data_IF_267125693796
#
_entry.id   IF_267125693796
#
_cell.length_a   1.000
_cell.length_b   1.000
_cell.length_c   1.000
_cell.angle_alpha   90.00
_cell.angle_beta   90.00
_cell.angle_gamma   90.00
#
_symmetry.space_group_name_H-M   'P 1'
#
loop_
_entity.id
_entity.type
_entity.pdbx_description
1 polymer ?
#
# COMPACT_ATOMS: atom_id res chain seq x y z
N UNK A 1 -3.38 19.55 28.55
CA UNK A 1 -3.48 18.32 27.61
C UNK A 1 -5.26 18.01 27.77
N UNK A 2 -5.66 17.66 27.13
CA UNK A 2 -7.23 17.56 27.84
C UNK A 2 -7.27 16.05 28.03
N UNK A 3 -7.98 15.53 29.04
CA UNK A 3 -8.23 14.43 29.81
C UNK A 3 -9.08 13.51 29.25
N UNK A 4 -8.85 11.89 28.72
CA UNK A 4 -9.74 11.62 28.03
C UNK A 4 -10.63 10.42 29.20
N UNK A 5 -11.94 9.94 28.73
CA UNK A 5 -12.87 9.41 29.79
C UNK A 5 -12.42 7.98 30.23
N UNK A 6 -12.56 7.37 31.23
CA UNK A 6 -12.06 6.35 30.80
C UNK A 6 -12.67 5.06 30.00
N UNK A 7 -13.57 5.72 29.78
CA UNK A 7 -14.46 4.55 28.73
C UNK A 7 -13.91 4.87 27.44
N UNK A 8 -13.47 5.67 26.99
CA UNK A 8 -12.35 6.02 25.68
C UNK A 8 -11.07 5.77 25.74
N UNK A 9 -10.65 5.31 26.74
CA UNK A 9 -9.37 4.77 27.37
C UNK A 9 -9.56 2.87 27.00
N UNK A 10 -10.68 2.55 27.56
CA UNK A 10 -10.96 1.17 27.55
C UNK A 10 -10.79 1.09 26.10
N UNK A 11 -11.76 1.67 25.27
CA UNK A 11 -12.36 1.48 23.79
C UNK A 11 -10.75 1.56 22.91
N UNK A 12 -9.91 2.51 23.17
CA UNK A 12 -8.66 2.34 22.76
C UNK A 12 -7.87 1.03 22.90
N UNK A 13 -7.54 0.73 24.58
CA UNK A 13 -6.86 -0.62 25.04
C UNK A 13 -7.15 -1.80 23.92
N UNK A 14 -8.77 -1.98 23.87
CA UNK A 14 -9.29 -3.35 23.31
C UNK A 14 -9.60 -3.02 21.93
N UNK A 15 -9.96 -1.85 20.91
CA UNK A 15 -9.72 -1.42 19.64
C UNK A 15 -8.57 -1.77 18.94
N UNK A 16 -7.49 -1.29 19.28
CA UNK A 16 -6.09 -1.51 18.44
C UNK A 16 -5.23 -2.28 19.33
N UNK A 17 -4.24 -3.06 18.64
CA UNK A 17 -2.81 -4.09 18.59
C UNK A 17 -1.79 -3.11 18.23
N UNK A 18 -0.96 -2.64 18.73
CA UNK A 18 -0.24 -1.96 18.22
C UNK A 18 0.79 -2.49 17.27
N UNK A 19 1.04 -3.55 17.81
CA UNK A 19 2.04 -4.49 16.93
C UNK A 19 1.54 -4.83 15.32
N UNK A 20 0.27 -4.10 15.24
CA UNK A 20 -0.37 -4.17 13.63
C UNK A 20 0.18 -2.99 12.92
N UNK A 21 0.76 -2.22 13.77
CA UNK A 21 1.26 -0.96 12.73
C UNK A 21 3.00 -1.60 12.14
N UNK A 22 3.78 -2.93 13.38
CA UNK A 22 4.57 -2.84 12.83
C UNK A 22 5.18 -3.92 11.59
N UNK A 23 3.67 -4.43 11.86
CA UNK A 23 3.00 -5.37 10.20
C UNK A 23 2.68 -4.49 8.77
N UNK A 24 1.96 -3.47 9.45
CA UNK A 24 2.32 -2.20 8.17
C UNK A 24 3.07 -1.78 7.68
N UNK A 25 4.89 -1.60 9.13
CA UNK A 25 5.39 -1.27 8.15
C UNK A 25 6.41 -2.58 7.38
N UNK A 26 6.27 -3.96 7.60
CA UNK A 26 6.44 -5.07 7.06
C UNK A 26 6.36 -4.68 5.53
N UNK A 27 4.72 -4.87 5.58
CA UNK A 27 4.36 -4.43 4.07
C UNK A 27 4.78 -3.04 3.37
N UNK A 28 5.38 -1.76 3.55
CA UNK A 28 5.95 -1.17 3.09
C UNK A 28 7.05 -1.12 2.72
N UNK A 29 7.30 -2.31 3.82
CA UNK A 29 9.09 -2.73 3.16
C UNK A 29 8.65 -3.66 1.78
N UNK A 30 8.22 -4.62 1.84
CA UNK A 30 7.66 -5.02 1.05
C UNK A 30 7.22 -4.29 -0.80
N UNK A 31 6.64 -3.03 -0.26
CA UNK A 31 6.21 -1.98 -1.64
C UNK A 31 7.80 -1.49 -1.65
N UNK A 32 8.88 -1.28 -0.92
CA UNK A 32 10.39 -0.85 -0.99
C UNK A 32 10.79 -1.47 -1.81
N UNK A 33 10.36 -3.00 -1.44
CA UNK A 33 11.53 -3.65 -2.66
C UNK A 33 10.72 -3.63 -4.32
N UNK A 34 9.50 -3.50 -4.54
CA UNK A 34 8.90 -3.18 -5.54
C UNK A 34 9.08 -1.96 -6.36
N UNK A 35 9.11 -1.03 -5.48
CA UNK A 35 8.67 0.50 -6.09
C UNK A 35 9.74 1.49 -5.63
N UNK A 36 10.47 0.99 -4.69
CA UNK A 36 11.84 1.55 -4.38
C UNK A 36 13.02 1.83 -5.34
N UNK A 37 13.57 2.93 -5.21
CA UNK A 37 14.63 3.05 -6.61
C UNK A 37 16.14 1.73 -6.09
N UNK A 38 16.18 1.24 -7.21
CA UNK A 38 17.65 0.59 -7.11
C UNK A 38 18.78 1.18 -6.57
N UNK A 39 19.91 0.36 -6.38
CA UNK A 39 21.46 0.75 -6.53
C UNK A 39 21.66 1.80 -7.22
N UNK A 40 22.58 3.22 -6.91
CA UNK A 40 23.14 4.30 -7.42
C UNK A 40 21.24 5.26 -7.66
N UNK A 41 20.31 4.79 -6.92
CA UNK A 41 18.89 5.84 -7.23
C UNK A 41 18.43 5.33 -8.73
N UNK A 42 18.81 4.40 -9.34
CA UNK A 42 17.60 3.70 -10.20
C UNK A 42 16.33 3.90 -10.37
N UNK A 43 15.69 4.05 -10.86
CA UNK A 43 13.83 4.17 -10.94
C UNK A 43 14.08 2.41 -11.05
N UNK A 44 12.89 2.22 -10.04
CA UNK A 44 12.20 1.00 -10.02
C UNK A 44 12.11 0.29 -11.05
N UNK A 45 12.14 -1.56 -11.42
CA UNK A 45 12.48 -2.47 -12.01
C UNK A 45 10.68 -2.32 -12.98
N UNK A 46 9.73 -2.15 -12.48
CA UNK A 46 8.63 -1.79 -12.93
C UNK A 46 8.04 -1.03 -14.11
N UNK A 47 8.90 0.19 -13.51
CA UNK A 47 9.40 1.37 -14.50
C UNK A 47 9.79 1.24 -16.07
N UNK A 48 10.89 0.03 -16.26
CA UNK A 48 11.50 -0.25 -17.05
C UNK A 48 10.84 -1.57 -17.89
N UNK A 49 9.95 -2.18 -16.81
CA UNK A 49 9.08 -3.11 -17.70
C UNK A 49 8.00 -2.53 -18.29
N UNK A 50 7.28 -1.59 -18.03
CA UNK A 50 6.13 -1.37 -18.87
C UNK A 50 6.60 -0.52 -19.80
N UNK A 51 7.99 0.04 -19.63
CA UNK A 51 8.69 0.63 -20.97
C UNK A 51 8.32 0.06 -21.99
N UNK A 52 9.06 -1.61 -21.72
CA UNK A 52 9.21 -2.72 -22.37
C UNK A 52 7.88 -3.28 -22.85
N UNK A 53 7.07 -3.65 -22.49
CA UNK A 53 5.67 -3.64 -22.51
C UNK A 53 5.34 -2.67 -24.10
N UNK A 54 5.49 -1.31 -22.97
CA UNK A 54 5.02 -0.39 -24.91
C UNK A 54 5.74 -0.68 -26.03
N UNK A 55 7.10 -1.23 -26.11
CA UNK A 55 7.68 -1.50 -27.01
C UNK A 55 7.23 -2.50 -27.73
N UNK A 56 7.05 -3.60 -26.90
CA UNK A 56 6.13 -5.29 -27.25
C UNK A 56 5.38 -4.55 -28.20
N UNK A 57 4.23 -3.50 -27.25
CA UNK A 57 2.69 -3.63 -27.99
C UNK A 57 2.98 -2.42 -29.02
N UNK A 58 3.59 -1.72 -29.34
CA UNK A 58 4.16 -0.90 -30.50
C UNK A 58 4.44 -2.06 -31.81
N UNK A 59 5.26 -2.85 -31.56
CA UNK A 59 5.91 -4.22 -32.55
C UNK A 59 3.95 -4.60 -32.89
N UNK A 60 3.65 -5.35 -32.02
CA UNK A 60 2.51 -6.10 -32.09
C UNK A 60 1.60 -5.70 -32.94
N UNK A 61 0.91 -4.72 -32.32
CA UNK A 61 -0.01 -4.02 -31.83
C UNK A 61 -0.25 -3.25 -33.21
N UNK A 62 0.52 -2.16 -33.36
CA UNK A 62 0.68 -1.24 -34.16
C UNK A 62 1.83 -1.59 -35.42
N UNK A 63 2.55 -2.43 -35.38
CA UNK A 63 3.65 -2.92 -36.39
C UNK A 63 3.09 -4.32 -37.33
N UNK A 64 2.04 -5.11 -36.61
CA UNK A 64 1.64 -6.28 -36.37
C UNK A 64 2.63 -7.41 -36.80
N UNK A 65 3.50 -7.19 -35.72
CA UNK A 65 4.66 -8.22 -35.92
C UNK A 65 4.42 -9.40 -34.70
N UNK A 66 3.70 -10.00 -35.20
CA UNK A 66 2.89 -11.17 -34.45
C UNK A 66 3.61 -11.91 -33.59
N UNK A 67 5.12 -12.19 -34.03
CA UNK A 67 6.11 -12.80 -33.47
C UNK A 67 6.37 -12.74 -32.05
N UNK A 68 6.25 -11.21 -31.59
CA UNK A 68 6.67 -10.33 -30.42
C UNK A 68 5.21 -11.06 -29.10
N UNK A 69 3.92 -11.56 -29.55
CA UNK A 69 2.61 -11.95 -28.94
C UNK A 69 3.24 -12.68 -27.30
N UNK A 70 4.15 -14.14 -28.02
CA UNK A 70 4.55 -14.50 -26.34
C UNK A 70 5.12 -13.53 -25.27
N UNK A 71 6.41 -12.86 -25.80
CA UNK A 71 7.24 -11.88 -25.21
C UNK A 71 6.40 -11.06 -24.66
N UNK A 72 5.30 -10.29 -25.15
CA UNK A 72 4.22 -9.03 -24.83
C UNK A 72 3.51 -9.87 -23.92
N UNK A 73 3.02 -10.98 -23.62
CA UNK A 73 1.97 -11.31 -22.81
C UNK A 73 2.39 -12.21 -22.13
N UNK A 74 3.39 -12.50 -22.18
CA UNK A 74 4.64 -13.26 -20.88
C UNK A 74 4.48 -12.16 -19.57
N UNK A 75 4.89 -10.73 -20.50
CA UNK A 75 5.47 -9.32 -19.54
C UNK A 75 4.61 -8.73 -19.16
N UNK A 76 3.39 -8.88 -19.79
CA UNK A 76 2.29 -8.04 -18.80
C UNK A 76 1.46 -9.00 -17.97
N UNK A 77 1.40 -10.58 -18.12
CA UNK A 77 1.30 -11.35 -16.71
C UNK A 77 2.03 -11.13 -15.75
N UNK A 78 3.44 -11.10 -15.80
CA UNK A 78 4.28 -10.94 -14.73
C UNK A 78 3.94 -9.45 -14.07
N UNK A 79 3.56 -8.58 -15.25
CA UNK A 79 3.24 -7.15 -14.42
C UNK A 79 2.01 -7.05 -13.68
N UNK A 80 0.87 -7.53 -14.04
CA UNK A 80 -0.49 -7.91 -13.72
C UNK A 80 -0.21 -8.03 -12.29
N UNK A 81 0.80 -9.79 -11.67
CA UNK A 81 1.20 -10.41 -10.90
C UNK A 81 1.66 -9.03 -9.69
N UNK A 82 2.83 -8.61 -10.08
CA UNK A 82 3.62 -7.92 -9.45
C UNK A 82 2.54 -6.49 -8.90
N UNK A 83 1.75 -6.06 -9.85
CA UNK A 83 0.93 -4.99 -9.72
C UNK A 83 -0.27 -5.37 -8.15
N UNK A 84 -0.94 -6.63 -8.89
CA UNK A 84 -1.22 -7.39 -7.64
C UNK A 84 -0.96 -7.36 -6.43
N UNK A 85 0.39 -7.53 -5.94
CA UNK A 85 0.88 -7.83 -4.53
C UNK A 85 1.09 -6.59 -3.95
N UNK A 86 1.13 -5.00 -5.27
CA UNK A 86 1.14 -3.67 -4.54
C UNK A 86 -0.10 -3.49 -4.27
N UNK A 87 -0.90 -4.27 -4.86
CA UNK A 87 -2.60 -3.38 -4.61
C UNK A 87 -2.50 -4.25 -2.93
N UNK A 88 -2.34 -5.39 -3.26
CA UNK A 88 -2.53 -6.16 -1.35
C UNK A 88 -1.97 -5.85 -0.05
N UNK A 89 -0.73 -5.46 -0.58
CA UNK A 89 0.31 -4.47 0.13
C UNK A 89 0.47 -3.18 0.97
N UNK A 90 -0.79 -2.70 0.14
CA UNK A 90 -0.63 -1.24 0.61
C UNK A 90 -2.56 -1.71 0.88
N UNK A 91 -3.26 -2.17 0.52
CA UNK A 91 -4.42 -2.48 1.23
C UNK A 91 -4.53 -2.82 2.94
N UNK A 92 -3.15 -3.84 3.21
CA UNK A 92 -2.89 -4.06 4.42
C UNK A 92 -2.73 -2.64 5.71
N UNK A 93 -1.86 -1.66 4.98
CA UNK A 93 -1.58 -1.08 5.04
C UNK A 93 -2.32 0.24 5.84
N UNK A 94 -3.20 0.55 5.02
CA UNK A 94 -4.80 1.28 4.50
C UNK A 94 -5.57 0.69 5.60
N UNK A 95 -5.71 -0.11 5.91
CA UNK A 95 -6.63 -1.11 6.63
C UNK A 95 -6.32 -1.08 8.12
N UNK A 96 -4.92 -0.83 8.55
CA UNK A 96 -4.04 -0.76 9.73
C UNK A 96 -4.64 0.53 10.01
N UNK A 97 -4.07 1.72 9.40
CA UNK A 97 -4.48 2.74 9.69
C UNK A 97 -5.65 3.26 9.86
N UNK A 98 -6.66 2.84 9.01
CA UNK A 98 -7.83 2.81 9.22
C UNK A 98 -8.63 2.41 10.60
N UNK A 99 -8.22 1.48 10.94
CA UNK A 99 -8.43 0.85 12.44
C UNK A 99 -8.07 1.70 13.43
N UNK A 100 -7.16 2.24 13.36
CA UNK A 100 -6.55 3.59 14.42
C UNK A 100 -7.10 4.46 14.39
N UNK A 101 -7.42 5.03 13.17
CA UNK A 101 -8.57 6.27 13.50
C UNK A 101 -9.54 6.59 13.32
N UNK A 102 -10.20 5.13 12.86
CA UNK A 102 -11.74 4.76 13.77
C UNK A 102 -11.79 5.28 15.11
N UNK A 103 -10.98 4.93 15.79
CA UNK A 103 -10.67 4.88 16.97
C UNK A 103 -10.43 6.81 17.64
N UNK A 104 -10.44 7.50 16.35
CA UNK A 104 -10.06 9.15 17.44
C UNK A 104 -11.28 8.96 17.89
N UNK A 105 -10.57 10.09 18.87
CA UNK A 105 -11.94 10.65 19.93
C UNK A 105 -13.15 11.60 19.60
N UNK A 106 -14.51 11.58 20.10
CA UNK A 106 -15.17 12.35 19.74
C UNK A 106 -15.16 13.97 20.72
N UNK A 107 -14.78 14.52 20.47
CA UNK A 107 -15.12 16.08 20.74
C UNK A 107 -15.73 16.19 22.21
N UNK A 108 -16.99 15.36 21.79
CA UNK A 108 -18.24 15.80 22.98
C UNK A 108 -18.25 14.89 24.12
N UNK A 109 -17.85 13.73 23.19
CA UNK A 109 -18.25 12.42 24.35
C UNK A 109 -17.23 11.80 24.81
N UNK A 110 -15.71 11.84 24.29
CA UNK A 110 -14.69 11.10 24.73
C UNK A 110 -13.47 11.52 25.90
N UNK A 111 -13.70 13.35 25.87
CA UNK A 111 -13.59 13.97 26.84
C UNK A 111 -13.70 14.55 28.40
N UNK A 112 -13.09 14.27 29.27
CA UNK A 112 -13.19 14.90 30.92
C UNK A 112 -14.09 16.25 30.18
N UNK A 113 -15.23 16.75 30.39
CA UNK A 113 -15.79 17.91 30.52
C UNK A 113 -15.10 18.48 31.78
N UNK A 114 -14.47 19.75 31.60
CA UNK A 114 -13.55 20.34 32.75
C UNK A 114 -14.77 20.51 33.81
N UNK A 115 -15.16 19.81 35.16
CA UNK A 115 -15.79 20.85 36.07
C UNK A 115 -14.72 21.44 36.47
N UNK A 116 -14.83 22.68 36.12
CA UNK A 116 -14.73 24.12 37.37
C UNK A 116 -15.31 24.22 38.90
#
# INVERSE_FOLDING_TARGET
MPQYTQEYRQKIYEGFETTRLLSAVDHVDQLRQLLGDDEDFRPPQIRQDLLRLHQLAMEFVNNGAMSKGPELFDLAFDLDDQIFTIREALDEVEKTIQTLTDLAPDPDEDYENGED
#
